data_IF_653207386136
#
_entry.id   IF_653207386136
#
_cell.length_a   1.000
_cell.length_b   1.000
_cell.length_c   1.000
_cell.angle_alpha   90.00
_cell.angle_beta   90.00
_cell.angle_gamma   90.00
#
_symmetry.space_group_name_H-M   'P 1'
#
loop_
_entity.id
_entity.type
_entity.pdbx_description
1 polymer ?
#
# COMPACT_ATOMS: atom_id res chain seq x y z
N UNK A 1 -39.02 34.01 7.05
CA UNK A 1 -38.93 32.43 6.39
C UNK A 1 -37.64 32.71 5.13
N UNK A 2 -37.47 33.08 4.55
CA UNK A 2 -36.55 33.36 3.29
C UNK A 2 -34.78 33.56 3.82
N UNK A 3 -34.73 33.90 5.16
CA UNK A 3 -33.32 34.11 5.57
C UNK A 3 -32.77 33.42 6.50
N UNK A 4 -33.82 32.28 6.68
CA UNK A 4 -33.39 30.67 7.44
C UNK A 4 -33.36 29.70 6.54
N UNK A 5 -33.57 29.65 5.26
CA UNK A 5 -33.37 28.51 4.02
C UNK A 5 -31.93 29.23 3.29
N UNK A 6 -31.35 30.65 3.10
CA UNK A 6 -29.78 30.92 3.00
C UNK A 6 -29.21 30.32 3.99
N UNK A 7 -29.03 29.86 5.12
CA UNK A 7 -28.20 29.83 6.23
C UNK A 7 -28.02 28.36 6.19
N UNK A 8 -29.56 27.51 5.80
CA UNK A 8 -29.16 26.02 5.85
C UNK A 8 -28.41 25.80 4.41
N UNK A 9 -28.79 26.28 3.09
CA UNK A 9 -27.90 25.84 1.88
C UNK A 9 -26.32 26.18 2.21
N UNK A 10 -26.17 27.18 3.21
CA UNK A 10 -24.06 27.75 2.97
C UNK A 10 -23.46 26.48 4.00
N UNK A 11 -24.48 26.01 5.24
CA UNK A 11 -24.17 24.98 5.65
C UNK A 11 -24.01 23.28 4.98
N UNK A 12 -24.70 23.06 4.12
CA UNK A 12 -24.80 22.01 3.35
C UNK A 12 -23.60 22.21 2.49
N UNK A 13 -23.15 22.77 2.20
CA UNK A 13 -22.48 23.35 1.09
C UNK A 13 -20.89 23.38 2.01
N UNK A 14 -20.91 23.22 3.09
CA UNK A 14 -19.92 23.03 3.72
C UNK A 14 -18.95 21.33 4.06
N UNK A 15 -20.32 21.09 3.87
CA UNK A 15 -20.12 19.38 4.43
C UNK A 15 -19.75 18.91 3.38
N UNK A 16 -19.53 19.22 1.98
CA UNK A 16 -18.60 19.21 0.58
C UNK A 16 -17.71 18.90 -0.17
N UNK A 17 -16.81 19.36 1.23
CA UNK A 17 -15.61 19.66 1.19
C UNK A 17 -14.95 18.35 1.89
N UNK A 18 -15.08 17.37 1.49
CA UNK A 18 -14.01 16.17 1.58
C UNK A 18 -13.03 16.33 0.57
N UNK A 19 -12.40 17.14 0.51
CA UNK A 19 -11.27 17.23 -0.47
C UNK A 19 -10.21 16.31 0.50
N UNK A 20 -10.32 15.31 -0.75
CA UNK A 20 -9.33 13.98 -1.13
C UNK A 20 -7.96 14.82 -1.06
N UNK A 21 -6.90 14.45 -0.73
CA UNK A 21 -5.72 14.63 -0.55
C UNK A 21 -4.79 15.32 -2.05
N UNK A 22 -4.64 16.21 -2.52
CA UNK A 22 -4.57 17.02 -3.57
C UNK A 22 -3.50 16.27 -4.27
N UNK A 23 -2.97 15.75 -5.39
CA UNK A 23 -1.79 15.36 -6.19
C UNK A 23 -0.85 15.58 -5.02
N UNK A 24 -0.22 17.15 -5.32
CA UNK A 24 0.97 16.97 -4.14
C UNK A 24 1.06 16.24 -3.13
N UNK A 25 -0.09 16.94 -2.19
CA UNK A 25 -0.31 15.92 -0.99
C UNK A 25 0.32 14.58 -1.17
N UNK A 26 -0.09 13.70 -1.67
CA UNK A 26 -0.07 12.46 -1.98
C UNK A 26 1.11 12.02 -2.12
N UNK A 27 1.97 12.56 -3.62
CA UNK A 27 2.93 12.44 -3.70
C UNK A 27 3.97 12.75 -2.34
N UNK A 28 3.54 13.86 -1.40
CA UNK A 28 4.34 14.23 -0.69
C UNK A 28 4.12 12.88 1.06
N UNK A 29 3.03 12.61 1.25
CA UNK A 29 2.65 11.57 2.15
C UNK A 29 3.20 10.00 1.55
N UNK A 30 3.43 9.87 0.54
CA UNK A 30 4.04 8.66 -0.49
C UNK A 30 5.46 8.92 0.20
N UNK A 31 6.42 9.93 -0.38
CA UNK A 31 7.70 9.90 -0.53
C UNK A 31 8.13 9.90 1.15
N UNK A 32 7.34 10.13 2.11
CA UNK A 32 7.39 10.09 3.46
C UNK A 32 7.56 8.83 4.03
N UNK A 33 7.09 7.73 3.03
CA UNK A 33 6.84 6.46 3.93
C UNK A 33 8.28 5.81 3.80
N UNK A 34 8.65 4.78 4.60
CA UNK A 34 10.30 4.51 4.80
C UNK A 34 10.01 3.00 4.37
N UNK A 35 8.85 2.54 3.57
CA UNK A 35 8.70 1.18 2.83
C UNK A 35 7.08 1.70 2.42
N UNK A 36 6.98 1.25 0.87
CA UNK A 36 5.88 1.02 -0.01
C UNK A 36 5.32 -0.35 0.08
N UNK A 37 4.08 -1.01 0.00
CA UNK A 37 4.57 -1.89 -0.20
C UNK A 37 2.86 -1.71 -1.23
N UNK A 38 3.88 -2.52 -2.60
CA UNK A 38 2.64 -1.75 -3.70
C UNK A 38 1.60 -3.52 -3.94
N UNK A 39 0.34 -3.64 -4.41
CA UNK A 39 -0.12 -4.61 -4.09
C UNK A 39 -0.56 -4.62 -5.54
N UNK A 40 0.24 -5.38 -6.46
CA UNK A 40 -0.34 -5.70 -8.22
C UNK A 40 -0.19 -6.57 -8.84
N UNK A 41 -0.51 -6.85 -9.87
CA UNK A 41 0.04 -7.83 -11.35
C UNK A 41 1.88 -7.76 -11.20
N UNK A 42 2.22 -8.81 -10.91
CA UNK A 42 3.46 -8.91 -11.63
C UNK A 42 3.57 -9.75 -12.62
N UNK A 43 3.77 -9.66 -13.87
CA UNK A 43 3.44 -10.02 -15.10
C UNK A 43 4.72 -11.07 -15.48
N UNK A 44 5.62 -10.91 -14.89
CA UNK A 44 6.56 -11.57 -15.63
C UNK A 44 7.26 -12.40 -14.37
N UNK A 45 6.89 -12.63 -13.05
CA UNK A 45 7.42 -13.54 -11.56
C UNK A 45 6.42 -13.73 -11.27
N UNK A 46 6.24 -15.12 -10.83
CA UNK A 46 5.21 -15.47 -9.82
C UNK A 46 5.58 -14.88 -8.62
N UNK A 47 6.88 -14.29 -7.98
CA UNK A 47 7.15 -13.61 -6.90
C UNK A 47 6.66 -12.27 -6.32
N UNK A 48 7.16 -11.89 -5.27
CA UNK A 48 7.16 -10.71 -4.77
C UNK A 48 8.31 -10.25 -4.79
N UNK A 49 8.40 -9.15 -5.11
CA UNK A 49 9.85 -7.85 -5.68
C UNK A 49 9.98 -7.11 -4.51
N UNK A 50 11.62 -6.87 -4.27
CA UNK A 50 11.53 -5.94 -2.67
C UNK A 50 12.61 -5.12 -4.04
N UNK A 51 12.51 -3.81 -3.90
CA UNK A 51 13.33 -3.02 -5.49
C UNK A 51 13.24 -1.35 -4.58
N UNK A 52 14.23 -1.03 -4.23
CA UNK A 52 14.41 0.60 -3.48
C UNK A 52 14.17 -0.06 -2.17
N UNK A 53 12.82 0.83 -1.65
CA UNK A 53 12.19 1.02 -0.93
C UNK A 53 10.69 0.27 -0.18
N UNK A 54 10.21 -0.14 -2.37
CA UNK A 54 9.20 -0.65 -2.54
C UNK A 54 9.01 -2.44 -2.42
N UNK A 55 8.45 -2.57 -1.69
CA UNK A 55 7.94 -3.78 -2.00
C UNK A 55 6.78 -4.56 -2.76
N UNK A 56 6.91 -5.15 -4.13
CA UNK A 56 5.86 -4.91 -5.21
C UNK A 56 5.20 -6.36 -4.41
N UNK A 57 4.11 -6.64 -3.78
CA UNK A 57 3.52 -7.59 -3.51
C UNK A 57 2.44 -7.74 -4.96
N UNK A 58 3.16 -9.34 -4.80
CA UNK A 58 2.30 -9.78 -6.34
C UNK A 58 0.35 -9.93 -5.89
N UNK A 59 -0.50 -9.69 -5.65
CA UNK A 59 -1.84 -10.11 -5.96
C UNK A 59 -2.62 -11.13 -5.96
N UNK A 60 -2.03 -11.94 -6.51
CA UNK A 60 -2.25 -13.25 -6.86
C UNK A 60 -1.58 -13.85 -5.31
N UNK A 61 -0.78 -13.79 -4.63
CA UNK A 61 -0.19 -14.16 -3.06
C UNK A 61 -1.45 -13.42 -2.04
N UNK A 62 -2.21 -12.11 -2.60
CA UNK A 62 -2.94 -11.70 -1.56
C UNK A 62 -4.60 -12.34 -1.65
N UNK A 63 -4.67 -13.47 -2.77
CA UNK A 63 -5.75 -13.79 -3.26
C UNK A 63 -6.24 -15.24 -2.15
N UNK A 64 -5.35 -15.70 -1.33
CA UNK A 64 -5.31 -17.01 -0.78
C UNK A 64 -5.93 -16.52 0.75
N UNK A 65 -6.43 -17.40 1.00
CA UNK A 65 -6.73 -17.12 2.69
C UNK A 65 -5.23 -17.26 3.19
N UNK A 66 -3.98 -17.69 3.09
CA UNK A 66 -2.91 -17.55 3.54
C UNK A 66 -1.84 -17.06 2.88
N UNK A 67 -1.56 -15.70 3.19
CA UNK A 67 -0.47 -14.91 2.25
C UNK A 67 0.81 -15.57 2.03
N UNK A 68 1.13 -16.47 2.95
CA UNK A 68 2.44 -17.15 3.23
C UNK A 68 2.75 -18.90 2.79
N UNK A 69 3.76 -19.09 1.99
CA UNK A 69 4.52 -18.73 2.11
C UNK A 69 4.87 -17.02 1.28
N UNK A 70 5.42 -16.31 1.50
CA UNK A 70 5.80 -15.68 0.68
C UNK A 70 6.74 -15.30 0.16
N UNK A 71 7.34 -15.35 -1.21
CA UNK A 71 8.56 -15.76 -1.63
C UNK A 71 8.58 -13.86 -1.95
N UNK A 72 9.82 -13.38 -2.14
CA UNK A 72 10.53 -12.01 -2.23
C UNK A 72 12.01 -12.15 -2.76
N UNK A 73 12.03 -11.64 -3.74
CA UNK A 73 13.38 -11.26 -4.57
C UNK A 73 13.97 -10.08 -3.88
N UNK A 74 14.64 -9.70 -3.62
CA UNK A 74 15.64 -8.05 -2.81
C UNK A 74 16.37 -7.92 -4.55
N UNK A 75 15.70 -7.13 -5.90
CA UNK A 75 16.30 -6.17 -6.83
C UNK A 75 17.15 -5.58 -6.20
N UNK A 76 17.93 -5.08 -7.07
CA UNK A 76 18.64 -3.60 -7.45
C UNK A 76 18.15 -3.05 -8.39
N UNK A 77 17.93 -1.52 -8.32
CA UNK A 77 17.37 -0.97 -9.08
C UNK A 77 18.02 -0.53 -10.28
N UNK A 78 19.77 -0.49 -10.11
CA UNK A 78 20.50 -0.61 -11.03
C UNK A 78 21.15 -1.42 -11.65
N UNK A 79 20.64 -2.64 -11.65
CA UNK A 79 20.66 -4.12 -12.36
C UNK A 79 19.65 -4.83 -11.94
N UNK A 80 18.48 -4.54 -12.71
CA UNK A 80 17.26 -5.61 -12.33
C UNK A 80 17.58 -7.03 -13.07
N UNK A 81 18.26 -7.34 -13.94
CA UNK A 81 18.48 -8.55 -14.35
C UNK A 81 19.53 -9.53 -13.61
N UNK A 82 20.48 -8.79 -12.57
CA UNK A 82 20.91 -9.66 -11.91
C UNK A 82 20.10 -10.81 -11.34
N UNK A 83 20.32 -12.30 -11.01
CA UNK A 83 19.88 -13.05 -10.24
C UNK A 83 20.18 -12.95 -8.99
N UNK A 84 18.87 -12.73 -8.13
CA UNK A 84 19.39 -12.48 -6.40
C UNK A 84 18.23 -13.90 -5.93
N UNK A 85 19.10 -14.31 -4.57
CA UNK A 85 18.15 -15.22 -3.69
C UNK A 85 16.88 -14.73 -3.41
N UNK A 86 15.94 -15.08 -3.72
CA UNK A 86 14.58 -15.32 -3.24
C UNK A 86 14.50 -15.96 -1.84
N UNK A 87 14.03 -15.02 -0.83
CA UNK A 87 13.86 -14.92 0.50
C UNK A 87 12.43 -15.66 0.56
N UNK A 88 12.51 -16.81 1.34
CA UNK A 88 10.82 -17.54 2.03
C UNK A 88 10.58 -16.97 2.82
N UNK A 89 9.39 -16.38 3.23
CA UNK A 89 8.41 -15.50 4.52
C UNK A 89 7.78 -16.29 4.94
N UNK A 90 7.55 -17.00 5.86
CA UNK A 90 6.37 -17.90 6.18
C UNK A 90 5.57 -17.63 7.42
N UNK A 91 5.80 -16.60 8.26
CA UNK A 91 4.80 -15.12 8.77
C UNK A 91 4.56 -13.89 8.94
N UNK A 92 3.57 -13.10 10.09
CA UNK A 92 3.98 -11.87 9.92
C UNK A 92 5.04 -11.27 10.32
N UNK A 93 5.65 -12.13 11.95
CA UNK A 93 6.78 -11.56 12.25
C UNK A 93 8.33 -11.97 11.22
N UNK A 94 8.29 -13.05 10.34
CA UNK A 94 9.77 -13.21 9.33
C UNK A 94 9.17 -11.94 8.21
N UNK A 95 7.95 -11.17 8.11
CA UNK A 95 7.57 -10.47 6.92
C UNK A 95 8.19 -8.99 8.11
N UNK A 96 7.86 -8.81 9.25
CA UNK A 96 8.30 -7.74 9.47
C UNK A 96 9.77 -7.92 10.15
N UNK A 97 10.24 -9.10 10.37
CA UNK A 97 11.95 -8.83 10.44
C UNK A 97 12.43 -8.72 9.07
N UNK A 98 11.84 -9.32 8.21
CA UNK A 98 12.52 -8.87 6.98
C UNK A 98 12.62 -7.73 6.35
N UNK A 99 11.52 -6.77 6.84
CA UNK A 99 11.15 -5.58 6.35
C UNK A 99 12.08 -4.58 6.92
N UNK A 100 12.02 -4.64 8.50
CA UNK A 100 13.45 -4.06 9.54
C UNK A 100 14.73 -4.47 8.91
N UNK A 101 15.02 -5.27 8.05
CA UNK A 101 16.10 -5.87 7.86
C UNK A 101 16.58 -4.66 6.85
N UNK A 102 15.97 -4.39 5.79
CA UNK A 102 15.95 -3.19 4.77
C UNK A 102 15.51 -2.11 4.79
N UNK A 103 14.38 -1.43 5.94
CA UNK A 103 14.80 -0.28 6.58
C UNK A 103 14.42 -0.12 8.04
N UNK A 104 15.69 -0.26 8.61
CA UNK A 104 15.55 -0.25 10.08
C UNK A 104 14.90 0.52 11.16
N UNK A 105 14.29 1.97 10.27
CA UNK A 105 13.99 2.87 11.19
C UNK A 105 12.42 3.08 10.54
N UNK A 106 12.21 1.53 9.81
CA UNK A 106 10.57 2.12 9.25
C UNK A 106 9.49 2.23 10.50
N UNK A 107 8.48 3.33 10.34
CA UNK A 107 7.95 3.52 11.15
C UNK A 107 6.80 3.98 10.29
N UNK A 108 6.66 4.50 9.02
CA UNK A 108 5.84 5.08 7.95
C UNK A 108 5.53 3.87 6.91
N UNK A 109 5.09 3.46 6.76
CA UNK A 109 4.66 2.72 5.78
C UNK A 109 3.41 3.12 4.58
N UNK A 110 3.58 2.77 3.88
CA UNK A 110 2.68 2.68 2.36
C UNK A 110 2.08 1.88 1.90
N UNK A 111 0.32 1.37 1.79
CA UNK A 111 0.12 0.18 0.83
C UNK A 111 -0.50 1.06 -0.47
N UNK A 112 0.01 0.42 -1.67
CA UNK A 112 -0.48 1.10 -2.36
C UNK A 112 -1.53 0.55 -3.33
N UNK A 113 -2.65 0.21 -3.41
CA UNK A 113 -3.19 -0.48 -4.53
C UNK A 113 -3.55 -0.51 -5.92
N UNK A 114 -2.49 -0.76 -6.67
CA UNK A 114 -2.29 -0.49 -7.90
C UNK A 114 -3.79 -0.94 -9.00
N UNK A 115 -4.05 -0.32 -10.14
CA UNK A 115 -4.82 -0.63 -10.69
C UNK A 115 -5.20 -1.81 -11.48
N UNK A 116 -3.85 -2.47 -11.89
CA UNK A 116 -3.65 -3.51 -12.16
C UNK A 116 -4.03 -4.87 -10.94
N UNK A 117 -4.11 -5.09 -9.90
CA UNK A 117 -4.18 -6.09 -8.84
C UNK A 117 -6.12 -5.99 -8.90
N UNK A 118 -7.00 -4.83 -9.48
CA UNK A 118 -8.04 -5.44 -9.71
C UNK A 118 -8.47 -6.74 -10.84
N UNK A 119 -7.44 -7.07 -11.50
CA UNK A 119 -7.49 -7.34 -12.95
C UNK A 119 -7.32 -8.95 -12.40
N UNK A 120 -6.88 -9.01 -11.08
CA UNK A 120 -6.84 -10.53 -10.19
C UNK A 120 -7.51 -11.47 -10.27
N UNK A 121 -8.28 -12.72 -10.34
CA UNK A 121 -9.01 -12.92 -10.64
C UNK A 121 -9.21 -13.73 -9.12
N UNK A 122 -10.55 -13.63 -8.36
CA UNK A 122 -10.53 -13.97 -6.71
C UNK A 122 -9.56 -12.58 -5.89
N UNK A 123 -9.25 -11.39 -6.72
CA UNK A 123 -8.78 -10.33 -5.72
C UNK A 123 -9.61 -9.20 -5.09
N UNK A 124 -10.05 -9.24 -3.95
CA UNK A 124 -10.89 -8.48 -2.57
C UNK A 124 -9.93 -7.70 -2.53
N UNK A 125 -10.12 -6.22 -2.39
CA UNK A 125 -9.46 -5.31 -1.93
C UNK A 125 -9.42 -5.13 -0.53
N UNK A 126 -10.77 -5.16 0.19
CA UNK A 126 -11.23 -5.25 1.47
C UNK A 126 -10.39 -5.70 2.19
N UNK A 127 -10.60 -7.54 2.28
CA UNK A 127 -9.72 -8.32 2.87
C UNK A 127 -8.06 -7.93 2.83
N UNK A 128 -7.50 -7.75 1.48
CA UNK A 128 -6.36 -7.33 1.37
C UNK A 128 -5.93 -6.24 2.11
N UNK A 129 -6.14 -5.02 2.13
CA UNK A 129 -5.93 -3.68 3.26
C UNK A 129 -6.45 -4.30 4.79
N UNK A 130 -7.44 -5.05 4.58
CA UNK A 130 -7.32 -5.54 6.93
C UNK A 130 -6.20 -6.42 6.49
N UNK A 131 -6.13 -7.48 6.14
CA UNK A 131 -4.79 -8.29 6.07
C UNK A 131 -3.70 -7.35 6.49
N UNK A 132 -2.96 -6.00 5.49
CA UNK A 132 -1.79 -5.54 5.43
C UNK A 132 -2.09 -4.69 6.59
N UNK A 133 -3.26 -4.16 6.89
CA UNK A 133 -3.49 -3.24 8.25
C UNK A 133 -3.24 -3.99 9.25
N UNK A 134 -3.61 -5.14 9.52
CA UNK A 134 -3.20 -5.70 10.79
C UNK A 134 -2.12 -6.51 11.12
N UNK A 135 -1.33 -6.54 10.16
CA UNK A 135 0.17 -7.08 9.74
C UNK A 135 1.17 -5.37 10.72
N UNK A 136 0.95 -4.59 9.71
CA UNK A 136 1.37 -3.66 10.13
C UNK A 136 1.17 -2.65 11.73
N UNK A 137 -0.28 -3.15 11.96
CA UNK A 137 -0.42 -2.80 13.22
C UNK A 137 0.53 -3.32 13.99
N UNK A 138 1.17 -4.72 14.29
CA UNK A 138 2.26 -5.56 14.93
C UNK A 138 3.53 -4.35 15.38
N UNK A 139 3.51 -3.09 14.72
CA UNK A 139 4.86 -2.21 15.05
C UNK A 139 4.29 -1.42 15.71
N UNK A 140 5.12 -1.61 16.97
CA UNK A 140 5.01 -0.31 17.64
C UNK A 140 4.98 0.96 17.46
N UNK A 141 4.35 1.93 17.47
CA UNK A 141 4.48 3.41 16.89
C UNK A 141 4.35 3.51 15.64
N UNK A 142 3.89 2.85 14.74
CA UNK A 142 4.24 2.69 13.23
C UNK A 142 2.33 3.75 12.61
N UNK A 143 2.94 3.82 11.34
CA UNK A 143 1.40 4.14 10.81
C UNK A 143 1.15 3.76 9.43
N UNK A 144 0.33 3.46 9.08
CA UNK A 144 -0.04 2.99 7.62
C UNK A 144 -0.45 4.03 6.93
N UNK A 145 -0.86 4.73 5.83
CA UNK A 145 -1.05 5.67 4.95
C UNK A 145 -1.49 4.11 3.52
N UNK A 146 -2.65 4.40 3.29
CA UNK A 146 -3.10 3.88 2.06
C UNK A 146 -3.40 4.84 0.90
N UNK A 147 -2.98 4.01 0.21
CA UNK A 147 -3.11 4.81 -1.50
C UNK A 147 -3.54 3.74 -2.47
N UNK A 148 -4.30 4.76 -3.77
CA UNK A 148 -4.55 4.12 -4.89
C UNK A 148 -3.80 4.49 -5.71
N UNK A 149 -3.55 3.61 -7.09
CA UNK A 149 -2.66 4.20 -7.80
C UNK A 149 -3.43 3.75 -9.59
N UNK A 150 -3.88 4.84 -10.17
CA UNK A 150 -4.10 4.48 -11.64
C UNK A 150 -3.66 4.99 -12.56
N UNK A 151 -3.24 4.37 -13.70
CA UNK A 151 -2.51 5.22 -14.75
C UNK A 151 -1.18 5.25 -14.67
N UNK A 152 -0.68 4.48 -13.51
CA UNK A 152 0.91 5.31 -12.93
C UNK A 152 0.84 6.48 -11.67
N UNK A 153 -0.54 7.17 -11.56
CA UNK A 153 -0.53 8.07 -10.60
C UNK A 153 -1.42 7.81 -9.74
N UNK A 154 -1.03 8.18 -8.56
CA UNK A 154 -2.01 8.17 -7.08
C UNK A 154 -2.90 8.94 -7.34
N UNK A 155 -4.49 8.00 -7.00
CA UNK A 155 -5.52 8.79 -7.17
C UNK A 155 -6.53 8.77 -5.69
N UNK A 156 -5.49 8.68 -4.81
CA UNK A 156 -6.77 8.62 -3.34
C UNK A 156 -5.49 8.55 -2.18
N UNK A 157 -5.76 9.25 -1.02
CA UNK A 157 -4.89 8.49 0.14
C UNK A 157 -5.43 9.08 1.52
N UNK A 158 -5.31 8.23 2.12
CA UNK A 158 -5.77 7.77 3.57
C UNK A 158 -4.94 7.27 4.53
N UNK A 159 -4.62 7.49 5.69
CA UNK A 159 -4.38 7.34 6.97
C UNK A 159 -5.44 6.18 7.35
N UNK A 160 -4.95 4.85 7.18
CA UNK A 160 -5.67 3.64 8.22
C UNK A 160 -5.44 4.03 9.59
N UNK A 161 -3.99 3.77 10.27
CA UNK A 161 -3.78 4.00 11.66
C UNK A 161 -3.00 4.22 12.05
#
# INVERSE_FOLDING_TARGET
MKKMIAALVAAVSLTFMACGASKLEMQEMSSQCDVVVEVRQVLNDSISLFVGNTLYLNAKQMVADEMYPLLVSTRDPSDFQKPTATNIINSDDELLAYLRRVAPSMVQVGLVIGESAANEIGFEEAPAIQKMTSLFKKMEGGSLYLFHEKGGELTDAKKVF
#
